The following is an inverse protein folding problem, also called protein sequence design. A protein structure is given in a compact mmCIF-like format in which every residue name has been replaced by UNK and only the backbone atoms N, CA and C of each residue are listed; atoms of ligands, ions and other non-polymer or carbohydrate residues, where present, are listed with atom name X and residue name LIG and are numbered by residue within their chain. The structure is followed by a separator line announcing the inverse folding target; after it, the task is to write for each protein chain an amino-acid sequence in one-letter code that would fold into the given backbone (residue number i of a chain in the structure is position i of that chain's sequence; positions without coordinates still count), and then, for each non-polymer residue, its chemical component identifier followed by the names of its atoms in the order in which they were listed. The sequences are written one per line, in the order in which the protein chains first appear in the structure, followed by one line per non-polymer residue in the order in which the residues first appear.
data_IF_292832928593
#
_entry.id   IF_292832928593
#
_cell.length_a   1.000
_cell.length_b   1.000
_cell.length_c   1.000
_cell.angle_alpha   90.00
_cell.angle_beta   90.00
_cell.angle_gamma   90.00
#
_symmetry.space_group_name_H-M   'P 1'
#
loop_
_entity.id
_entity.type
_entity.pdbx_description
1 polymer ?
#
# COMPACT_ATOMS: atom_id res chain seq x y z
N UNK A 1 30.85 4.18 2.20
CA UNK A 1 29.70 3.46 2.31
C UNK A 1 28.81 4.14 2.05
N UNK A 2 28.02 4.64 1.10
CA UNK A 2 26.69 5.33 1.43
C UNK A 2 25.23 4.72 2.15
N UNK A 3 25.52 5.23 3.80
CA UNK A 3 23.89 4.59 4.16
C UNK A 3 22.56 4.57 3.26
N UNK A 4 22.30 3.47 3.49
CA UNK A 4 20.94 3.10 2.43
C UNK A 4 19.90 3.65 3.51
N UNK A 5 19.28 5.46 2.43
CA UNK A 5 18.02 5.86 2.86
C UNK A 5 16.52 4.96 3.48
N UNK A 6 16.62 4.82 4.70
CA UNK A 6 15.51 3.97 4.96
C UNK A 6 14.37 5.27 4.72
N UNK A 7 13.39 4.61 4.02
CA UNK A 7 12.46 5.07 3.30
C UNK A 7 11.14 4.86 4.00
N UNK A 8 10.88 5.53 5.05
CA UNK A 8 9.31 5.13 5.29
C UNK A 8 7.96 5.03 4.85
N UNK A 9 7.39 3.78 5.03
CA UNK A 9 6.06 3.53 4.26
C UNK A 9 5.03 4.77 4.71
N UNK A 10 4.82 5.33 5.37
CA UNK A 10 3.96 6.69 5.99
C UNK A 10 4.17 7.77 4.72
N UNK A 11 5.90 8.35 4.35
CA UNK A 11 6.18 9.43 4.12
C UNK A 11 5.81 8.75 1.92
N UNK A 12 5.71 7.62 2.19
CA UNK A 12 5.21 7.20 0.32
C UNK A 12 3.99 6.93 0.51
N UNK A 13 3.23 6.51 1.14
CA UNK A 13 1.92 6.72 0.92
C UNK A 13 1.65 8.31 1.05
N UNK A 14 1.69 9.13 2.18
CA UNK A 14 2.03 10.69 2.11
C UNK A 14 1.94 11.24 0.46
N UNK A 15 2.80 11.05 0.10
CA UNK A 15 3.78 11.33 -1.06
C UNK A 15 2.34 10.63 -2.28
N UNK A 16 2.03 9.57 -2.38
CA UNK A 16 1.39 8.94 -3.17
C UNK A 16 0.17 9.80 -3.34
N UNK A 17 -0.67 10.06 -2.31
CA UNK A 17 -1.92 10.55 -2.22
C UNK A 17 -1.92 12.18 -2.18
N UNK A 18 -0.82 12.83 -1.91
CA UNK A 18 -0.86 14.50 -2.16
C UNK A 18 -0.57 14.67 -3.33
N UNK A 19 0.50 13.87 -4.27
CA UNK A 19 1.17 14.39 -5.25
C UNK A 19 1.14 13.20 -6.44
N UNK A 20 1.14 12.23 -5.83
CA UNK A 20 1.24 11.38 -7.32
C UNK A 20 -0.23 10.92 -7.62
N UNK A 21 -1.23 10.61 -6.98
CA UNK A 21 -2.66 10.44 -7.83
C UNK A 21 -3.15 11.65 -8.08
N UNK A 22 -2.91 12.79 -7.06
CA UNK A 22 -3.64 13.86 -8.18
C UNK A 22 -3.21 14.73 -9.29
N UNK A 23 -1.27 14.61 -9.30
CA UNK A 23 -0.81 15.32 -10.16
C UNK A 23 -0.58 14.73 -11.25
N UNK A 24 -0.21 13.08 -11.12
CA UNK A 24 0.48 12.75 -11.71
C UNK A 24 -0.29 11.50 -13.07
N UNK A 25 -1.36 11.04 -11.66
CA UNK A 25 -2.69 9.69 -11.85
C UNK A 25 -3.88 10.37 -12.02
N UNK A 26 -4.02 12.11 -12.11
CA UNK A 26 -5.11 12.38 -12.31
C UNK A 26 -6.31 11.89 -11.46
N UNK A 27 -6.60 11.01 -10.92
CA UNK A 27 -6.98 9.87 -10.00
C UNK A 27 -8.38 10.62 -9.83
N UNK A 28 -9.74 9.90 -9.46
CA UNK A 28 -11.07 11.01 -9.21
C UNK A 28 -11.28 10.60 -7.98
N UNK A 29 -12.01 11.39 -7.45
CA UNK A 29 -11.90 11.56 -5.89
C UNK A 29 -12.32 10.39 -5.65
N UNK A 30 -13.33 9.17 -6.32
CA UNK A 30 -13.64 7.71 -5.83
C UNK A 30 -12.87 6.85 -6.17
N UNK A 31 -11.67 7.49 -6.77
CA UNK A 31 -10.29 6.35 -6.94
C UNK A 31 -9.54 6.63 -6.02
N UNK A 32 -9.44 7.85 -5.31
CA UNK A 32 -8.82 8.04 -4.36
C UNK A 32 -8.88 7.65 -2.79
N UNK A 33 -10.80 8.02 -2.69
CA UNK A 33 -11.15 7.28 -1.55
C UNK A 33 -11.12 5.63 -1.58
N UNK A 34 -11.58 4.85 -2.85
CA UNK A 34 -10.92 3.80 -2.80
C UNK A 34 -9.51 3.13 -2.64
N UNK A 35 -8.46 3.95 -2.76
CA UNK A 35 -7.21 3.77 -2.30
C UNK A 35 -6.79 3.70 -1.08
N UNK A 36 -7.58 4.68 -0.55
CA UNK A 36 -7.42 5.60 1.23
C UNK A 36 -7.76 4.40 1.68
N UNK A 37 -8.83 3.43 1.90
CA UNK A 37 -9.99 2.06 1.85
C UNK A 37 -9.00 0.90 1.70
N UNK A 38 -7.77 1.09 0.52
CA UNK A 38 -7.00 -0.45 0.99
C UNK A 38 -5.79 -0.16 1.80
N UNK A 39 -5.73 1.19 1.77
CA UNK A 39 -4.44 1.31 2.52
C UNK A 39 -4.69 1.43 4.25
N UNK A 40 -5.94 1.98 4.85
CA UNK A 40 -6.87 1.61 5.66
C UNK A 40 -6.72 0.12 6.28
N UNK A 41 -6.54 -1.12 5.24
CA UNK A 41 -6.84 -2.33 5.72
C UNK A 41 -5.24 -2.83 5.62
N UNK A 42 -4.15 -2.23 4.67
CA UNK A 42 -3.49 -2.87 4.61
C UNK A 42 -2.18 -2.24 5.45
N UNK A 43 -2.03 -0.88 5.96
CA UNK A 43 -1.80 -0.69 6.92
C UNK A 43 -1.47 -1.65 8.67
N UNK A 44 -2.55 -1.31 8.99
CA UNK A 44 -2.61 -2.17 9.96
C UNK A 44 -2.15 -3.87 9.99
N UNK A 45 -2.71 -4.84 9.16
CA UNK A 45 -2.37 -5.82 8.83
C UNK A 45 -1.18 -5.99 8.30
N UNK A 46 -0.32 -4.77 7.72
CA UNK A 46 1.39 -5.09 7.28
C UNK A 46 1.89 -5.33 8.85
N UNK A 47 1.29 -4.16 9.60
CA UNK A 47 2.28 -3.86 11.21
C UNK A 47 1.69 -5.35 11.81
N UNK A 48 0.98 -5.92 11.92
CA UNK A 48 0.43 -7.32 12.67
C UNK A 48 1.27 -8.29 12.38
N UNK A 49 1.50 -8.53 10.31
CA UNK A 49 2.02 -9.38 9.93
C UNK A 49 3.53 -9.69 10.52
N UNK A 50 3.91 -8.26 10.18
CA UNK A 50 5.27 -8.26 10.47
C UNK A 50 6.30 -7.75 12.18
N UNK A 51 4.55 -7.89 13.00
CA UNK A 51 5.14 -7.53 14.67
C UNK A 51 6.09 -6.61 14.60
N UNK A 52 5.43 -5.48 13.79
CA UNK A 52 5.91 -3.78 14.11
C UNK A 52 4.90 -2.90 13.98
N UNK A 53 5.68 -1.50 14.55
CA UNK A 53 4.44 -0.72 14.93
C UNK A 53 4.80 -0.11 13.27
N UNK A 54 2.96 0.71 12.69
CA UNK A 54 2.99 1.16 11.47
C UNK A 54 3.92 2.33 11.28
N UNK A 55 4.34 3.02 12.09
CA UNK A 55 5.14 4.30 12.19
C UNK A 55 6.55 3.26 11.79
N UNK A 56 7.24 2.28 11.64
CA UNK A 56 8.52 1.64 11.77
C UNK A 56 8.20 0.88 10.76
N UNK A 57 7.04 1.20 10.00
CA UNK A 57 7.35 0.33 8.15
C UNK A 57 7.78 1.07 6.94
N UNK A 58 8.58 -0.20 6.55
CA UNK A 58 9.62 0.47 5.43
C UNK A 58 8.79 -0.01 4.06
N UNK A 59 9.50 0.30 3.21
CA UNK A 59 9.16 0.02 1.71
C UNK A 59 9.84 -1.33 1.81
N UNK A 60 11.10 -1.48 1.82
CA UNK A 60 11.97 -3.09 1.97
C UNK A 60 10.97 -4.18 2.73
N UNK A 61 10.06 -3.66 3.67
CA UNK A 61 9.13 -4.87 4.15
C UNK A 61 8.08 -5.02 2.91
N UNK A 62 7.80 -4.57 2.04
CA UNK A 62 6.70 -4.75 0.87
C UNK A 62 7.17 -5.67 0.78
N UNK A 63 7.53 -7.25 0.90
CA UNK A 63 7.36 -8.37 0.38
C UNK A 63 6.45 -9.08 -0.62
N UNK A 64 6.76 -9.58 -1.25
CA UNK A 64 5.64 -10.68 -2.28
C UNK A 64 4.73 -11.35 -1.07
N UNK A 65 5.20 -12.10 -0.39
CA UNK A 65 4.62 -12.73 0.40
C UNK A 65 3.78 -12.20 1.59
N UNK A 66 4.35 -11.33 2.04
CA UNK A 66 3.04 -9.95 2.34
C UNK A 66 2.10 -9.51 1.81
N UNK A 67 1.99 -8.79 0.25
CA UNK A 67 0.84 -9.04 -0.88
C UNK A 67 0.43 -10.35 -0.48
N UNK A 68 0.43 -11.43 -1.00
CA UNK A 68 0.00 -12.76 -1.13
C UNK A 68 -0.37 -12.80 0.01
N UNK A 69 -0.16 -12.93 1.37
CA UNK A 69 -0.85 -12.98 2.50
C UNK A 69 -2.14 -11.92 2.99
N UNK A 70 -1.81 -10.72 2.64
CA UNK A 70 -2.65 -9.42 3.00
C UNK A 70 -3.49 -9.95 1.39
N UNK A 71 -3.74 -11.05 0.35
CA UNK A 71 -4.49 -10.82 -0.63
C UNK A 71 -5.28 -11.90 -0.14
N UNK A 72 -4.65 -12.95 0.74
CA UNK A 72 -5.66 -14.21 1.22
C UNK A 72 -6.67 -13.37 2.79
N UNK A 73 -5.77 -12.76 3.13
CA UNK A 73 -6.56 -12.08 4.25
C UNK A 73 -7.84 -11.47 4.05
N UNK A 74 -7.69 -10.92 2.82
CA UNK A 74 -8.82 -10.37 2.26
C UNK A 74 -9.96 -11.04 1.74
N UNK A 75 -10.21 -12.22 1.19
CA UNK A 75 -10.73 -13.40 0.73
C UNK A 75 -11.61 -14.08 1.79
N UNK A 76 -10.68 -14.75 2.41
CA UNK A 76 -11.29 -15.15 4.04
C UNK A 76 -11.34 -14.73 4.75
N UNK A 77 -10.46 -13.77 5.68
CA UNK A 77 -11.31 -13.58 6.60
C UNK A 77 -12.67 -11.64 6.60
N UNK A 78 -11.92 -11.11 5.50
CA UNK A 78 -12.96 -10.08 5.33
C UNK A 78 -14.20 -10.37 3.88
N UNK A 79 -13.84 -11.97 3.35
CA UNK A 79 -15.29 -11.99 2.13
C UNK A 79 -14.84 -11.39 1.49
N UNK A 80 -13.97 -10.41 1.01
CA UNK A 80 -13.99 -9.31 -0.13
C UNK A 80 -13.76 -10.38 -1.46
N UNK A 81 -14.98 -9.80 -2.44
CA UNK A 81 -15.21 -10.19 -3.85
C UNK A 81 -13.97 -10.67 -4.72
N UNK A 82 -13.55 -11.17 -5.31
CA UNK A 82 -12.29 -11.60 -6.06
C UNK A 82 -11.98 -10.07 -7.14
N UNK A 83 -13.48 -8.80 -7.13
CA UNK A 83 -13.09 -7.44 -7.84
C UNK A 83 -12.61 -6.32 -6.78
N UNK A 84 -13.30 -6.55 -5.49
CA UNK A 84 -12.70 -5.55 -4.24
C UNK A 84 -11.53 -5.94 -4.24
N UNK A 85 -11.05 -7.26 -3.93
CA UNK A 85 -9.32 -7.62 -3.77
C UNK A 85 -8.70 -7.07 -4.99
N UNK A 86 -9.19 -7.29 -6.10
CA UNK A 86 -8.15 -6.89 -7.01
C UNK A 86 -7.91 -4.99 -7.50
N UNK A 87 -9.04 -4.68 -6.68
CA UNK A 87 -9.34 -2.52 -6.50
C UNK A 87 -8.24 -2.80 -5.62
N UNK A 88 -8.13 -3.07 -4.15
CA UNK A 88 -6.96 -3.31 -3.08
C UNK A 88 -5.86 -3.61 -3.83
N UNK A 89 -5.36 -4.50 -4.46
CA UNK A 89 -3.99 -4.80 -4.92
C UNK A 89 -3.54 -3.87 -6.08
N UNK A 90 -4.45 -3.62 -6.61
CA UNK A 90 -4.40 -2.25 -8.20
C UNK A 90 -3.89 -0.87 -7.17
N UNK A 91 -4.42 -0.90 -6.22
CA UNK A 91 -3.87 0.78 -5.16
C UNK A 91 -2.70 0.21 -4.86
N UNK A 92 -2.12 -0.92 -4.09
CA UNK A 92 -0.58 -1.07 -4.06
C UNK A 92 0.28 -1.33 -4.99
N UNK A 93 -0.23 -1.82 -6.21
CA UNK A 93 0.42 -1.61 -7.40
C UNK A 93 1.27 -0.56 -7.77
N UNK A 94 -0.08 0.42 -7.83
CA UNK A 94 0.18 1.83 -8.51
C UNK A 94 1.35 2.64 -7.42
N UNK A 95 1.31 2.29 -5.97
CA UNK A 95 2.03 2.84 -5.25
C UNK A 95 3.23 2.26 -5.44
N UNK A 96 3.72 0.81 -5.97
CA UNK A 96 4.46 0.30 -6.36
C UNK A 96 5.37 1.08 -7.68
N UNK A 97 4.68 1.19 -8.25
CA UNK A 97 5.23 2.30 -9.99
C UNK A 97 5.28 3.25 -9.42
N UNK A 98 5.25 4.24 -8.56
CA UNK A 98 5.21 5.57 -7.80
C UNK A 98 6.80 5.29 -7.33
N UNK A 99 6.97 4.23 -6.34
CA UNK A 99 8.46 4.05 -5.79
C UNK A 99 9.24 3.77 -6.86
N UNK A 100 9.41 3.12 -7.83
CA UNK A 100 10.08 2.58 -9.16
C UNK A 100 10.20 3.58 -9.75
N UNK A 101 9.68 4.55 -9.63
CA UNK A 101 9.89 5.91 -11.01
C UNK A 101 11.00 6.97 -10.30
N UNK A 102 11.34 7.00 -8.78
CA UNK A 102 12.42 7.37 -8.11
C UNK A 102 13.85 6.90 -7.27
#
# INVERSE_FOLDING_TARGET
MKKKKIIKLTECIHEFFTNYLKKVKGASPQTNDSYKNAFCLFLPFTAKYLNKKINSLKIDDLKTDLILSFLEYLETDRNNCVKTRNLRLSAIKSMARMIRLY
#
